data_IF_900519592547
#
_entry.id   IF_900519592547
#
_cell.length_a   1.000
_cell.length_b   1.000
_cell.length_c   1.000
_cell.angle_alpha   90.00
_cell.angle_beta   90.00
_cell.angle_gamma   90.00
#
_symmetry.space_group_name_H-M   'P 1'
#
loop_
_entity.id
_entity.type
_entity.pdbx_description
1 polymer ?
#
# COMPACT_ATOMS: atom_id res chain seq x y z
N UNK A 1 15.45 21.98 9.69
CA UNK A 1 15.32 20.46 9.76
C UNK A 1 14.35 20.62 8.95
N UNK A 2 14.31 19.71 7.88
CA UNK A 2 13.36 19.32 6.81
C UNK A 2 12.13 18.52 7.34
N UNK A 3 11.02 19.71 7.66
CA UNK A 3 9.95 18.31 7.93
C UNK A 3 9.50 17.36 7.08
N UNK A 4 9.40 15.80 7.81
CA UNK A 4 8.57 15.28 6.68
C UNK A 4 7.49 15.26 6.52
N UNK A 5 7.65 15.25 5.27
CA UNK A 5 6.24 15.79 4.41
C UNK A 5 5.48 14.16 4.52
N UNK A 6 4.85 13.88 5.48
CA UNK A 6 3.70 12.89 5.55
C UNK A 6 3.11 12.43 4.19
N UNK A 7 2.82 13.51 3.65
CA UNK A 7 1.85 13.98 2.42
C UNK A 7 2.52 12.72 1.42
N UNK A 8 4.01 12.85 1.11
CA UNK A 8 4.56 11.85 0.29
C UNK A 8 4.70 10.49 0.63
N UNK A 9 5.02 10.27 1.84
CA UNK A 9 5.01 8.69 1.77
C UNK A 9 3.21 8.01 0.92
N UNK A 10 2.18 8.79 1.79
CA UNK A 10 0.53 8.45 1.13
C UNK A 10 0.56 8.79 -0.66
N UNK A 11 1.47 9.43 -1.10
CA UNK A 11 1.28 9.26 -2.76
C UNK A 11 2.52 8.41 -3.05
N UNK A 12 3.56 7.89 -2.83
CA UNK A 12 3.86 6.52 -2.95
C UNK A 12 3.99 5.82 -2.62
N UNK A 13 2.62 5.17 -1.51
CA UNK A 13 2.29 4.19 -1.15
C UNK A 13 1.02 3.80 -2.52
N UNK A 14 0.21 4.98 -2.59
CA UNK A 14 -0.85 4.86 -3.72
C UNK A 14 0.02 4.76 -5.24
N UNK A 15 0.93 5.33 -5.13
CA UNK A 15 1.80 4.78 -6.63
C UNK A 15 2.19 3.50 -6.92
N UNK A 16 3.04 2.72 -5.37
CA UNK A 16 3.25 1.45 -5.85
C UNK A 16 1.97 0.51 -6.03
N UNK A 17 1.01 0.75 -5.19
CA UNK A 17 -0.22 -0.29 -5.69
C UNK A 17 -0.59 0.16 -6.58
N UNK A 18 -0.68 1.05 -7.61
CA UNK A 18 -1.16 1.27 -9.15
C UNK A 18 -0.83 1.02 -10.22
N UNK A 19 0.97 0.74 -9.80
CA UNK A 19 2.09 0.04 -10.67
C UNK A 19 1.54 -1.34 -11.04
N UNK A 20 1.41 -1.93 -9.85
CA UNK A 20 1.26 -3.23 -9.83
C UNK A 20 -0.40 -3.67 -10.45
N UNK A 21 -1.39 -2.73 -10.02
CA UNK A 21 -2.73 -3.11 -10.43
C UNK A 21 -2.40 -2.62 -12.58
N UNK A 22 -2.03 -1.83 -12.72
CA UNK A 22 -1.77 -1.44 -14.35
C UNK A 22 -1.22 -2.39 -15.29
N UNK A 23 -0.78 -4.18 -14.20
CA UNK A 23 0.13 -4.84 -14.53
C UNK A 23 -0.83 -6.24 -14.76
N UNK A 24 -2.11 -5.95 -14.57
CA UNK A 24 -3.76 -6.66 -14.61
C UNK A 24 -3.70 -6.04 -16.41
N UNK A 25 -3.89 -5.06 -16.66
CA UNK A 25 -3.87 -5.05 -17.88
C UNK A 25 -5.72 -4.87 -18.03
N UNK A 26 -5.99 -5.03 -17.23
CA UNK A 26 -7.61 -5.01 -16.75
C UNK A 26 -8.43 -3.21 -16.14
N UNK A 27 -8.59 -2.72 -17.14
CA UNK A 27 -9.32 -1.38 -16.54
C UNK A 27 -10.68 -1.45 -16.18
N UNK A 28 -11.40 -2.23 -16.08
CA UNK A 28 -12.47 -2.15 -15.16
C UNK A 28 -11.85 -2.70 -13.93
N UNK A 29 -11.15 -3.82 -13.81
CA UNK A 29 -9.88 -4.04 -12.30
C UNK A 29 -9.61 -2.86 -11.97
N UNK A 30 -8.54 -2.17 -12.78
CA UNK A 30 -7.96 -1.12 -12.50
C UNK A 30 -8.82 -0.13 -11.86
N UNK A 31 -9.88 0.35 -12.01
CA UNK A 31 -11.16 1.46 -12.05
C UNK A 31 -11.44 1.25 -10.64
N UNK A 32 -12.18 -0.35 -10.15
CA UNK A 32 -12.64 -0.40 -9.05
C UNK A 32 -11.63 -0.44 -7.86
N UNK A 33 -10.75 -0.50 -8.21
CA UNK A 33 -9.63 -0.76 -7.15
C UNK A 33 -9.21 0.82 -6.61
N UNK A 34 -8.89 1.32 -7.52
CA UNK A 34 -9.43 2.94 -7.35
C UNK A 34 -10.17 3.73 -6.37
N UNK A 35 -11.47 3.25 -7.06
CA UNK A 35 -12.65 3.52 -6.50
C UNK A 35 -12.55 3.38 -5.10
N UNK A 36 -12.27 2.11 -4.59
CA UNK A 36 -12.27 1.57 -3.51
C UNK A 36 -11.16 2.35 -2.14
N UNK A 37 -9.89 2.46 -3.10
CA UNK A 37 -8.83 3.10 -2.69
C UNK A 37 -9.11 4.71 -2.19
N UNK A 38 -10.18 5.35 -2.99
CA UNK A 38 -10.41 6.95 -2.43
C UNK A 38 -11.70 6.51 -1.66
N UNK A 39 -12.77 5.66 -1.50
CA UNK A 39 -13.65 5.73 -0.78
C UNK A 39 -13.33 5.08 0.34
N UNK A 40 -12.29 4.34 0.96
CA UNK A 40 -11.88 4.88 2.67
C UNK A 40 -10.88 5.61 2.54
N UNK A 41 -11.62 6.72 3.65
CA UNK A 41 -10.81 7.70 4.80
C UNK A 41 -9.27 7.27 4.78
N UNK A 42 -8.23 6.13 4.17
CA UNK A 42 -7.22 5.83 4.71
C UNK A 42 -6.06 6.81 4.76
N UNK A 43 -6.27 7.92 3.77
CA UNK A 43 -5.42 9.15 4.27
C UNK A 43 -5.65 10.15 5.01
N UNK A 44 -6.58 10.17 5.98
CA UNK A 44 -6.41 10.75 7.30
C UNK A 44 -5.91 9.91 8.67
N UNK A 45 -5.55 9.19 8.16
CA UNK A 45 -4.83 8.18 9.84
C UNK A 45 -3.73 7.89 9.68
N UNK A 46 -2.85 7.85 8.47
CA UNK A 46 -1.76 7.79 8.63
C UNK A 46 -0.79 8.62 8.28
N UNK A 47 -0.89 9.04 9.75
CA UNK A 47 0.35 10.50 9.94
C UNK A 47 1.66 9.21 11.09
N UNK A 48 1.59 8.14 10.99
CA UNK A 48 2.64 8.02 11.68
C UNK A 48 4.12 7.02 11.07
N UNK A 49 5.26 7.82 11.38
CA UNK A 49 6.45 7.84 10.76
C UNK A 49 6.64 6.10 10.76
N UNK A 50 6.37 5.39 11.93
CA UNK A 50 6.56 3.78 12.42
C UNK A 50 5.95 2.93 10.98
N UNK A 51 4.25 3.32 11.10
CA UNK A 51 3.28 2.98 9.80
C UNK A 51 4.42 3.26 8.82
N UNK A 52 4.28 4.09 7.91
CA UNK A 52 5.37 4.42 6.48
C UNK A 52 6.88 3.91 6.64
N UNK A 53 7.12 3.36 7.80
CA UNK A 53 9.09 2.58 7.83
C UNK A 53 8.53 1.26 7.59
N UNK A 54 7.70 0.73 8.11
CA UNK A 54 7.16 -0.76 8.23
C UNK A 54 6.46 -1.14 7.00
N UNK A 55 5.53 0.04 6.22
CA UNK A 55 4.67 -0.41 4.96
C UNK A 55 6.12 -0.32 3.64
N UNK A 56 6.97 0.38 3.98
CA UNK A 56 8.15 0.71 2.68
C UNK A 56 8.78 -0.89 3.41
N UNK A 57 9.18 -1.45 4.37
CA UNK A 57 10.21 -2.54 4.22
C UNK A 57 8.94 -3.83 3.48
N UNK A 58 7.54 -3.73 3.81
CA UNK A 58 6.98 -4.71 3.28
C UNK A 58 6.70 -4.58 1.75
N UNK A 59 6.77 -3.53 1.27
CA UNK A 59 6.87 -3.00 -0.31
C UNK A 59 7.88 -3.58 -1.21
N UNK A 60 9.21 -3.58 -0.25
CA UNK A 60 10.50 -4.01 -0.68
C UNK A 60 10.10 -5.67 -0.92
N UNK A 61 9.77 -6.20 -0.18
CA UNK A 61 9.78 -7.67 -0.51
C UNK A 61 8.54 -8.54 -0.91
N UNK A 62 8.08 -7.28 -1.16
CA UNK A 62 6.99 -7.49 -2.45
C UNK A 62 7.26 -7.56 -3.75
N UNK A 63 8.06 -6.59 -3.72
CA UNK A 63 9.12 -6.08 -4.94
C UNK A 63 10.12 -7.19 -5.57
N UNK A 64 10.85 -7.58 -4.43
CA UNK A 64 12.11 -8.42 -4.15
C UNK A 64 11.16 -10.17 -5.09
N UNK A 65 10.34 -10.17 -4.73
CA UNK A 65 8.89 -11.37 -5.05
C UNK A 65 8.65 -11.01 -6.33
N UNK A 66 8.26 -10.25 -6.66
CA UNK A 66 7.98 -9.84 -8.39
C UNK A 66 8.94 -9.99 -9.17
N UNK A 67 10.18 -9.11 -8.85
CA UNK A 67 11.67 -9.33 -9.50
C UNK A 67 12.18 -10.96 -9.71
N UNK A 68 11.53 -11.19 -9.09
CA UNK A 68 12.33 -12.98 -8.66
C UNK A 68 10.99 -13.58 -9.45
N UNK A 69 10.00 -13.33 -9.78
CA UNK A 69 8.90 -13.65 -11.04
C UNK A 69 8.27 -14.65 -10.04
N UNK A 70 7.82 -14.46 -8.80
CA UNK A 70 7.32 -15.25 -7.54
C UNK A 70 5.95 -14.86 -7.46
N UNK A 71 5.26 -14.52 -8.22
CA UNK A 71 3.58 -14.44 -8.13
C UNK A 71 2.83 -15.11 -6.66
N UNK A 72 3.10 -15.87 -6.43
CA UNK A 72 2.55 -17.15 -5.37
C UNK A 72 2.69 -15.97 -4.34
N UNK A 73 4.03 -15.91 -3.82
CA UNK A 73 4.75 -15.15 -3.07
C UNK A 73 4.21 -13.89 -2.73
N UNK A 74 4.65 -12.99 -3.98
CA UNK A 74 3.97 -11.68 -3.92
C UNK A 74 2.53 -11.47 -3.56
N UNK A 75 1.96 -12.46 -4.38
CA UNK A 75 0.16 -12.38 -3.76
C UNK A 75 -0.07 -12.39 -1.79
N UNK A 76 1.31 -13.31 -1.49
CA UNK A 76 0.78 -13.59 -0.57
C UNK A 76 1.16 -12.85 0.68
N UNK A 77 2.36 -11.84 0.33
CA UNK A 77 3.34 -11.01 0.91
C UNK A 77 2.23 -9.74 1.08
N UNK A 78 1.30 -9.42 -0.13
CA UNK A 78 0.32 -8.33 -0.69
C UNK A 78 -0.85 -7.97 0.72
N UNK A 79 -0.79 -9.56 0.51
CA UNK A 79 -2.51 -9.59 1.41
C UNK A 79 -2.01 -10.15 2.96
N UNK A 80 -0.54 -10.29 3.30
CA UNK A 80 -0.34 -9.61 4.54
C UNK A 80 -0.35 -8.15 4.82
N UNK A 81 0.65 -8.03 4.16
CA UNK A 81 0.35 -5.97 4.37
C UNK A 81 -0.91 -5.36 4.34
N UNK A 82 -1.73 -5.54 3.20
CA UNK A 82 -3.34 -5.67 3.69
C UNK A 82 -4.10 -5.75 4.98
N UNK A 83 -3.95 -6.60 5.66
CA UNK A 83 -4.42 -7.19 6.44
C UNK A 83 -3.72 -6.33 7.75
N UNK A 84 -2.20 -6.50 8.09
CA UNK A 84 -1.46 -5.32 9.25
C UNK A 84 -2.35 -4.46 9.15
N UNK A 85 -2.39 -3.90 7.88
CA UNK A 85 -2.40 -1.90 7.25
C UNK A 85 -3.94 -1.66 8.10
N UNK A 86 -4.98 -2.71 7.61
CA UNK A 86 -6.42 -2.80 8.72
C UNK A 86 -6.19 -2.79 10.33
N UNK A 87 -5.55 -3.93 11.05
CA UNK A 87 -5.68 -3.95 12.16
C UNK A 87 -5.13 -2.61 12.59
N UNK A 88 -3.63 -1.71 12.22
CA UNK A 88 -3.23 -0.72 12.17
C UNK A 88 -4.39 0.58 12.21
N UNK A 89 -4.87 0.58 11.61
CA UNK A 89 -5.97 1.21 11.22
C UNK A 89 -7.25 1.18 12.18
N UNK A 90 -7.62 0.26 12.73
CA UNK A 90 -8.69 -0.26 13.39
C UNK A 90 -8.06 -0.13 15.24
N UNK A 91 -7.11 -0.24 15.28
CA UNK A 91 -6.33 -0.05 16.46
C UNK A 91 -6.14 1.35 17.09
N UNK A 92 -6.34 2.57 15.73
CA UNK A 92 -6.07 4.15 16.00
C UNK A 92 -7.46 4.41 15.39
N UNK A 93 -8.39 3.89 15.30
CA UNK A 93 -9.47 4.52 15.09
C UNK A 93 -10.20 4.65 16.42
N UNK A 94 -10.14 5.88 16.87
CA UNK A 94 -11.00 6.45 18.09
C UNK A 94 -11.76 7.58 17.01
#
# INVERSE_FOLDING_TARGET
>A
MAKKNFSDYSNYNYAFHLEIWKLAKNDKLITTLKDLWNGLSVNKIMSNAEYAKMSMKEHKEILDALIAENGELARDLMRQHLYRSKESILTHYR
#
